data_IF_972739401019
#
_entry.id   IF_972739401019
#
_cell.length_a   1.000
_cell.length_b   1.000
_cell.length_c   1.000
_cell.angle_alpha   90.00
_cell.angle_beta   90.00
_cell.angle_gamma   90.00
#
_symmetry.space_group_name_H-M   'P 1'
#
loop_
_entity.id
_entity.type
_entity.pdbx_description
1 polymer ?
#
# COMPACT_ATOMS: atom_id res chain seq x y z
N UNK A 1 11.67 -20.91 -0.44
CA UNK A 1 10.21 -20.23 -0.62
C UNK A 1 9.59 -20.09 0.54
N UNK A 2 9.88 -18.61 0.41
CA UNK A 2 9.01 -17.92 1.34
C UNK A 2 7.95 -17.66 2.15
N UNK A 3 7.45 -18.71 2.24
CA UNK A 3 5.69 -18.80 3.14
C UNK A 3 5.57 -17.94 4.50
N UNK A 4 6.55 -17.59 4.89
CA UNK A 4 6.42 -17.05 6.49
C UNK A 4 6.88 -15.79 7.28
N UNK A 5 7.64 -15.05 5.87
CA UNK A 5 7.80 -13.59 5.92
C UNK A 5 6.62 -13.18 5.95
N UNK A 6 6.33 -11.67 6.31
CA UNK A 6 5.43 -10.69 6.48
C UNK A 6 5.77 -9.40 6.15
N UNK A 7 4.69 -8.81 6.25
CA UNK A 7 4.98 -6.89 6.22
C UNK A 7 5.90 -6.28 6.55
N UNK A 8 6.58 -7.04 8.00
CA UNK A 8 7.70 -6.73 8.61
C UNK A 8 8.65 -6.57 7.66
N UNK A 9 9.23 -6.99 7.18
CA UNK A 9 10.39 -7.68 6.08
C UNK A 9 10.66 -5.97 5.08
N UNK A 10 9.33 -5.57 4.93
CA UNK A 10 9.03 -3.72 3.93
C UNK A 10 9.53 -2.52 5.33
N UNK A 11 9.51 -2.79 6.11
CA UNK A 11 9.68 -1.75 7.23
C UNK A 11 10.83 -0.92 6.92
N UNK A 12 12.24 -1.39 6.37
CA UNK A 12 13.33 -0.10 5.96
C UNK A 12 12.90 0.31 4.77
N UNK A 13 12.53 -0.45 3.51
CA UNK A 13 12.06 -0.12 2.87
C UNK A 13 11.18 1.24 2.61
N UNK A 14 9.90 0.93 3.50
CA UNK A 14 8.84 1.62 3.71
C UNK A 14 9.60 3.24 4.18
N UNK A 15 10.65 2.85 5.66
CA UNK A 15 11.38 4.03 6.20
C UNK A 15 12.01 4.96 5.01
N UNK A 16 12.81 4.13 4.49
CA UNK A 16 13.90 5.35 3.32
C UNK A 16 12.29 5.65 2.75
N UNK A 17 11.34 4.99 1.80
CA UNK A 17 10.30 5.79 0.87
C UNK A 17 9.44 6.84 1.57
N UNK A 18 9.18 6.55 2.90
CA UNK A 18 8.71 8.20 3.90
C UNK A 18 9.53 9.08 3.88
N UNK A 19 10.59 9.46 3.86
CA UNK A 19 12.31 9.88 3.91
C UNK A 19 12.19 10.60 2.71
N UNK A 20 12.65 9.46 1.71
CA UNK A 20 12.74 10.20 0.67
C UNK A 20 11.24 11.03 0.00
N UNK A 21 10.14 10.72 0.33
CA UNK A 21 9.17 11.10 -0.47
C UNK A 21 8.46 11.54 0.83
N UNK A 22 7.76 12.80 2.04
CA UNK A 22 6.98 12.82 2.85
C UNK A 22 6.03 13.42 2.39
N UNK A 23 5.49 13.25 0.92
CA UNK A 23 4.30 14.33 1.23
C UNK A 23 3.54 12.91 0.55
N UNK A 24 4.14 11.70 0.58
CA UNK A 24 3.17 10.29 -0.33
C UNK A 24 2.92 9.40 1.42
N UNK A 25 1.43 9.44 1.31
CA UNK A 25 0.87 8.59 2.62
C UNK A 25 1.87 6.72 2.57
N UNK A 26 2.47 6.26 3.31
CA UNK A 26 3.01 5.28 3.36
C UNK A 26 2.35 3.68 2.59
N UNK A 27 3.10 3.23 2.09
CA UNK A 27 2.35 1.70 0.86
C UNK A 27 1.48 1.31 2.11
N UNK A 28 0.53 0.50 1.63
CA UNK A 28 -0.22 -0.68 2.14
C UNK A 28 0.39 -1.65 2.14
N UNK A 29 0.95 -2.58 3.75
CA UNK A 29 1.33 -3.94 3.23
C UNK A 29 0.20 -4.73 3.83
N UNK A 30 0.47 -6.09 2.69
CA UNK A 30 -0.88 -7.23 2.87
C UNK A 30 0.18 -8.30 3.23
N UNK A 31 -0.67 -9.13 3.97
CA UNK A 31 -0.07 -10.26 4.53
C UNK A 31 -1.12 -11.58 3.84
N UNK A 32 -0.50 -12.12 3.22
CA UNK A 32 -1.30 -13.47 2.46
C UNK A 32 -1.52 -14.45 4.28
N UNK A 33 -2.85 -14.81 3.68
CA UNK A 33 -2.96 -15.82 4.94
C UNK A 33 -2.11 -17.07 5.17
N UNK A 34 -1.61 -17.23 6.61
CA UNK A 34 -0.74 -17.98 7.10
C UNK A 34 0.55 -17.35 7.16
N UNK A 35 1.11 -16.18 6.71
CA UNK A 35 1.77 -15.05 6.65
C UNK A 35 1.89 -13.65 7.77
N UNK A 36 2.68 -13.15 8.01
CA UNK A 36 2.62 -12.38 8.84
C UNK A 36 1.76 -11.94 10.24
N UNK A 37 1.06 -10.53 10.10
CA UNK A 37 0.25 -10.46 11.22
C UNK A 37 -1.23 -11.85 11.12
N UNK A 38 -1.00 -12.63 10.36
CA UNK A 38 -1.87 -13.61 9.81
C UNK A 38 -1.50 -15.09 10.45
N UNK A 39 -0.21 -15.31 10.76
CA UNK A 39 0.57 -16.32 11.11
C UNK A 39 -0.13 -17.14 11.70
N UNK A 40 -0.20 -18.65 11.78
CA UNK A 40 -0.74 -19.35 12.64
C UNK A 40 -2.29 -19.64 12.03
N UNK A 41 -3.06 -18.72 11.03
CA UNK A 41 -3.92 -19.41 10.54
C UNK A 41 -3.90 -20.54 9.76
N UNK A 42 -5.10 -21.30 9.72
CA UNK A 42 -4.65 -22.71 8.63
C UNK A 42 -5.36 -22.69 7.66
N UNK A 43 -4.32 -22.85 6.79
CA UNK A 43 -4.36 -22.50 5.39
C UNK A 43 -4.28 -23.92 4.15
N UNK A 44 -4.56 -25.14 4.79
CA UNK A 44 -5.03 -26.36 4.48
C UNK A 44 -6.27 -26.38 3.42
N UNK A 45 -7.13 -25.95 3.65
CA UNK A 45 -8.52 -25.69 2.80
C UNK A 45 -8.92 -24.36 2.29
N UNK A 46 -7.99 -23.56 2.17
CA UNK A 46 -7.94 -22.08 1.70
C UNK A 46 -7.64 -22.24 0.22
N UNK A 47 -9.09 -22.29 -0.97
CA UNK A 47 -9.12 -22.09 -1.87
C UNK A 47 -8.20 -20.76 -2.57
N UNK A 48 -8.35 -20.29 -3.64
CA UNK A 48 -7.68 -19.05 -4.38
C UNK A 48 -8.68 -17.90 -4.72
N UNK A 49 -9.96 -18.13 -4.48
CA UNK A 49 -11.23 -17.29 -4.10
C UNK A 49 -11.22 -16.64 -3.17
N UNK A 50 -11.03 -17.55 -1.88
CA UNK A 50 -10.90 -17.26 -0.41
C UNK A 50 -10.02 -16.26 0.15
N UNK A 51 -8.41 -16.28 -0.69
CA UNK A 51 -7.52 -15.92 -0.38
C UNK A 51 -7.55 -14.41 -1.33
N UNK A 52 -8.46 -14.08 -2.48
CA UNK A 52 -8.38 -13.19 -3.11
C UNK A 52 -9.39 -11.88 -2.14
N UNK A 53 -10.88 -12.79 -1.80
CA UNK A 53 -11.94 -11.85 -1.08
C UNK A 53 -11.12 -11.52 0.26
N UNK A 54 -10.67 -12.52 0.96
CA UNK A 54 -9.92 -11.45 2.43
C UNK A 54 -8.83 -10.41 1.88
N UNK A 55 -7.51 -10.78 0.61
CA UNK A 55 -7.00 -9.48 0.36
C UNK A 55 -7.99 -8.24 0.23
N UNK A 56 -8.74 -8.35 -0.65
CA UNK A 56 -10.04 -7.67 -1.22
C UNK A 56 -10.36 -6.94 0.13
N UNK A 57 -10.94 -7.89 1.39
CA UNK A 57 -11.40 -7.34 2.51
C UNK A 57 -10.37 -6.53 3.46
N UNK A 58 -9.20 -6.76 3.18
CA UNK A 58 -8.11 -6.05 4.07
C UNK A 58 -7.34 -4.39 3.21
N UNK A 59 -8.42 -4.63 1.98
CA UNK A 59 -8.21 -3.35 0.97
C UNK A 59 -9.10 -2.31 1.09
N UNK A 60 -9.91 -3.38 1.23
CA UNK A 60 -11.53 -2.74 1.60
C UNK A 60 -11.69 -2.26 2.97
N UNK A 61 -10.91 -2.68 3.90
CA UNK A 61 -10.79 -2.07 5.30
C UNK A 61 -10.83 -0.57 5.56
N UNK A 62 -11.87 -0.03 5.90
CA UNK A 62 -12.10 1.77 5.89
C UNK A 62 -10.19 2.89 5.89
N UNK A 63 -9.99 2.31 7.18
CA UNK A 63 -8.71 2.78 6.72
C UNK A 63 -7.72 2.40 6.21
N UNK A 64 -7.71 1.44 5.05
CA UNK A 64 -6.97 1.25 3.86
C UNK A 64 -7.64 1.83 2.92
N UNK A 65 -8.88 2.06 2.44
CA UNK A 65 -9.66 3.09 1.52
C UNK A 65 -8.71 3.98 1.32
N UNK A 66 -8.88 4.83 2.47
CA UNK A 66 -8.87 6.32 2.80
C UNK A 66 -7.15 6.48 2.25
N UNK A 67 -6.33 5.33 2.72
CA UNK A 67 -4.86 6.21 1.85
C UNK A 67 -4.86 5.86 0.44
N UNK A 68 -5.39 4.63 -0.18
CA UNK A 68 -5.67 5.29 -1.15
C UNK A 68 -6.24 5.52 -2.36
N UNK A 69 -6.89 6.28 -1.81
CA UNK A 69 -7.89 7.82 -2.29
C UNK A 69 -7.28 9.10 -1.82
N UNK A 70 -6.35 8.58 -0.97
CA UNK A 70 -5.65 10.42 -0.57
C UNK A 70 -4.20 10.39 -1.36
N UNK A 71 -3.95 8.97 -1.70
CA UNK A 71 -2.30 9.08 -2.47
C UNK A 71 -2.94 9.65 -3.90
N UNK A 72 -3.79 9.04 -4.32
CA UNK A 72 -4.45 9.21 -5.46
C UNK A 72 -4.41 10.64 -6.14
N UNK A 73 -5.40 11.41 -4.91
CA UNK A 73 -5.38 12.89 -4.85
C UNK A 73 -4.30 13.65 -5.04
N UNK A 74 -3.46 13.53 -4.14
CA UNK A 74 -2.09 14.31 -4.08
C UNK A 74 -1.26 13.94 -5.19
N UNK A 75 -0.93 12.73 -6.08
CA UNK A 75 -0.76 12.98 -7.32
C UNK A 75 -1.44 13.67 -8.24
N UNK A 76 -2.56 13.64 -8.35
CA UNK A 76 -2.83 14.71 -9.39
C UNK A 76 -3.16 16.17 -9.25
N UNK A 77 -2.73 16.78 -8.24
CA UNK A 77 -2.59 17.59 -7.74
C UNK A 77 -1.17 18.34 -8.07
N UNK A 78 -0.22 17.64 -8.15
CA UNK A 78 1.45 17.47 -8.37
C UNK A 78 1.65 17.82 -9.75
N UNK A 79 0.85 17.06 -10.31
CA UNK A 79 0.87 17.05 -12.27
C UNK A 79 0.27 18.26 -13.03
N UNK A 80 -0.29 19.40 -12.38
CA UNK A 80 -1.05 20.36 -12.29
C UNK A 80 0.03 21.89 -12.78
N UNK A 81 1.04 21.49 -11.74
CA UNK A 81 1.91 22.99 -11.56
C UNK A 81 2.95 23.03 -12.37
N UNK A 82 3.15 23.14 -13.81
CA UNK A 82 4.16 23.16 -14.36
C UNK A 82 3.49 24.14 -15.25
N UNK A 83 4.42 25.70 -15.03
CA UNK A 83 4.65 26.88 -16.25
C UNK A 83 3.56 27.80 -16.48
N UNK A 84 3.18 28.78 -16.09
CA UNK A 84 2.93 29.86 -17.05
C UNK A 84 4.22 31.17 -17.07
N UNK A 85 5.42 30.63 -18.31
CA UNK A 85 6.23 31.48 -17.82
C UNK A 85 6.24 33.11 -19.11
N UNK A 86 5.26 33.62 -18.56
CA UNK A 86 5.21 34.99 -19.26
C UNK A 86 6.51 35.87 -19.80
N UNK A 87 6.34 35.76 -21.10
CA UNK A 87 7.60 36.32 -21.76
C UNK A 87 7.08 37.88 -21.68
N UNK A 88 8.10 38.89 -20.70
CA UNK A 88 8.05 40.11 -20.96
C UNK A 88 8.59 40.76 -22.43
N UNK A 89 7.95 41.65 -23.18
CA UNK A 89 7.58 42.54 -23.84
C UNK A 89 9.45 43.34 -24.84
#
# INVERSE_FOLDING_TARGET
MGGKQGGWIWNELIAALVMQAPDIEPPLILDIPGCGAKRGRDTSGLGLDAVIEELAHDIAWPGSIAAYLSATRTATHTAGSSRSMTVGL
#
